data_IF_078508254757
#
_entry.id   IF_078508254757
#
_cell.length_a   1.000
_cell.length_b   1.000
_cell.length_c   1.000
_cell.angle_alpha   90.00
_cell.angle_beta   90.00
_cell.angle_gamma   90.00
#
_symmetry.space_group_name_H-M   'P 1'
#
loop_
_entity.id
_entity.type
_entity.pdbx_description
1 polymer ?
#
# COMPACT_ATOMS: atom_id res chain seq x y z
N UNK A 1 -4.09 11.91 -23.65
CA UNK A 1 -2.77 12.67 -23.07
C UNK A 1 -2.10 12.67 -25.19
N UNK A 2 -1.58 13.94 -24.92
CA UNK A 2 -1.16 14.10 -26.15
C UNK A 2 0.42 13.14 -26.67
N UNK A 3 0.55 13.63 -27.60
CA UNK A 3 1.93 12.51 -27.95
C UNK A 3 3.64 12.57 -27.00
N UNK A 4 3.66 14.09 -26.79
CA UNK A 4 4.68 14.17 -26.11
C UNK A 4 4.84 13.83 -24.77
N UNK A 5 3.61 13.78 -24.01
CA UNK A 5 3.17 13.71 -22.78
C UNK A 5 2.84 11.91 -22.50
N UNK A 6 2.67 11.52 -23.72
CA UNK A 6 2.71 9.71 -23.78
C UNK A 6 4.03 9.17 -24.07
N UNK A 7 5.27 10.05 -24.64
CA UNK A 7 6.23 9.44 -24.22
C UNK A 7 7.25 9.98 -23.46
N UNK A 8 6.97 10.93 -22.77
CA UNK A 8 7.42 11.19 -21.47
C UNK A 8 6.80 10.59 -20.02
N UNK A 9 5.85 9.93 -20.04
CA UNK A 9 5.50 8.84 -19.04
C UNK A 9 6.13 7.93 -19.92
N UNK A 10 6.18 7.42 -21.13
CA UNK A 10 6.92 5.97 -21.54
C UNK A 10 8.20 5.86 -20.62
N UNK A 11 9.13 6.84 -20.81
CA UNK A 11 10.47 6.93 -20.18
C UNK A 11 10.58 7.27 -19.02
N UNK A 12 9.74 7.66 -18.01
CA UNK A 12 9.45 8.01 -16.79
C UNK A 12 8.75 5.99 -16.10
N UNK A 13 7.97 5.62 -17.15
CA UNK A 13 7.53 4.00 -16.21
C UNK A 13 9.02 2.80 -16.55
N UNK A 14 9.56 3.15 -17.79
CA UNK A 14 10.82 2.39 -17.56
C UNK A 14 11.85 3.22 -16.69
N UNK A 15 12.03 3.78 -16.56
CA UNK A 15 12.88 4.42 -15.51
C UNK A 15 12.40 3.99 -14.19
N UNK A 16 10.94 4.19 -13.84
CA UNK A 16 10.42 3.28 -12.35
C UNK A 16 10.77 1.82 -12.23
N UNK A 17 10.85 1.56 -13.44
CA UNK A 17 10.87 0.17 -13.61
C UNK A 17 12.30 -0.07 -13.37
N UNK A 18 13.27 0.60 -13.95
CA UNK A 18 14.39 0.25 -13.57
C UNK A 18 15.24 0.63 -12.03
N UNK A 19 14.44 1.60 -11.46
CA UNK A 19 14.70 1.92 -10.22
C UNK A 19 14.12 0.63 -9.57
N UNK A 20 12.71 0.31 -9.44
CA UNK A 20 12.24 -0.90 -8.94
C UNK A 20 13.25 -1.89 -8.92
N UNK A 21 14.06 -2.51 -9.88
CA UNK A 21 14.82 -3.60 -9.91
C UNK A 21 15.86 -3.34 -9.00
N UNK A 22 16.70 -1.85 -8.94
CA UNK A 22 17.63 -1.81 -8.10
C UNK A 22 16.95 -2.01 -6.44
N UNK A 23 16.43 -0.90 -6.46
CA UNK A 23 15.75 -1.04 -5.06
C UNK A 23 15.04 -2.66 -4.16
N UNK A 24 14.53 -3.44 -5.46
CA UNK A 24 13.87 -5.21 -5.09
C UNK A 24 15.46 -5.93 -4.85
N UNK A 25 16.47 -5.47 -5.68
CA UNK A 25 17.95 -5.91 -5.23
C UNK A 25 18.47 -5.80 -3.75
N UNK A 26 18.59 -4.47 -3.72
CA UNK A 26 19.30 -3.66 -2.45
C UNK A 26 18.04 -4.38 -1.16
N UNK A 27 16.82 -4.38 -1.69
CA UNK A 27 15.54 -4.86 -0.20
C UNK A 27 16.30 -6.43 0.38
N UNK A 28 16.60 -7.39 -0.52
CA UNK A 28 17.38 -8.58 -0.14
C UNK A 28 18.37 -8.47 0.96
N UNK A 29 19.03 -7.49 1.24
CA UNK A 29 19.96 -7.36 1.87
C UNK A 29 19.47 -7.41 3.26
N UNK A 30 18.07 -6.61 3.54
CA UNK A 30 17.41 -6.34 4.75
C UNK A 30 18.45 -5.42 5.61
N UNK A 31 19.60 -5.21 5.09
CA UNK A 31 20.25 -3.68 5.78
C UNK A 31 19.81 -2.30 6.29
N UNK A 32 18.65 -1.91 5.27
CA UNK A 32 18.13 -0.67 5.15
C UNK A 32 16.55 -0.74 4.81
N UNK A 33 15.75 -0.41 5.97
CA UNK A 33 14.22 -0.59 5.45
C UNK A 33 13.65 0.34 4.59
N UNK A 34 13.96 1.29 4.10
CA UNK A 34 14.25 2.17 3.27
C UNK A 34 14.03 1.56 1.55
N UNK A 35 15.37 0.64 1.12
CA UNK A 35 14.87 -0.12 0.25
C UNK A 35 14.14 -0.84 -0.51
N UNK A 36 13.32 -1.19 0.79
CA UNK A 36 11.77 -1.92 0.94
C UNK A 36 10.57 -0.91 0.91
N UNK A 37 10.69 0.01 0.81
CA UNK A 37 9.81 1.13 0.63
C UNK A 37 10.01 1.68 -0.29
N UNK A 38 11.32 1.92 -0.98
CA UNK A 38 11.32 2.36 -2.49
C UNK A 38 10.67 1.30 -3.51
N UNK A 39 11.36 0.19 -3.30
CA UNK A 39 11.15 -0.61 -4.45
C UNK A 39 9.59 -0.53 -4.37
N UNK A 40 8.89 -0.95 -3.07
CA UNK A 40 7.04 -0.70 -2.75
C UNK A 40 6.87 0.40 -3.43
N UNK A 41 7.63 2.17 -3.49
CA UNK A 41 6.43 3.14 -4.06
C UNK A 41 6.87 3.00 -5.49
N UNK A 42 7.51 2.57 -6.10
CA UNK A 42 8.21 2.47 -7.56
C UNK A 42 7.21 1.54 -8.37
N UNK A 43 7.04 -0.16 -7.56
CA UNK A 43 6.28 -0.66 -7.80
C UNK A 43 4.86 -0.47 -7.99
N UNK A 44 4.20 0.19 -6.72
CA UNK A 44 2.61 1.44 -6.87
C UNK A 44 2.42 1.27 -8.03
N UNK A 45 3.64 2.31 -8.31
CA UNK A 45 3.47 3.32 -9.37
C UNK A 45 3.05 3.13 -10.82
N UNK A 46 3.87 2.28 -10.90
CA UNK A 46 3.62 0.89 -11.93
C UNK A 46 2.33 0.29 -12.35
N UNK A 47 2.39 -0.47 -11.04
CA UNK A 47 0.85 -1.12 -10.75
C UNK A 47 -0.58 -0.15 -11.38
N UNK A 48 -0.58 1.24 -10.65
CA UNK A 48 -1.26 1.99 -10.57
C UNK A 48 -1.30 2.15 -12.08
N UNK A 49 -0.45 2.77 -12.78
CA UNK A 49 -0.59 3.19 -14.65
C UNK A 49 -1.01 1.83 -15.73
N UNK A 50 -0.69 0.26 -15.11
CA UNK A 50 -1.10 -0.96 -15.15
C UNK A 50 -2.66 -1.46 -14.71
N UNK A 51 -3.29 -0.22 -14.07
CA UNK A 51 -4.83 -0.24 -14.04
C UNK A 51 -5.47 0.58 -14.65
N UNK A 52 -4.84 1.40 -15.17
CA UNK A 52 -5.43 2.13 -16.62
C UNK A 52 -5.76 1.28 -17.56
N UNK A 53 -4.50 0.22 -18.12
CA UNK A 53 -4.84 -0.50 -19.52
C UNK A 53 -6.10 -1.67 -18.90
N UNK A 54 -7.21 -1.49 -19.70
CA UNK A 54 -8.25 -2.41 -19.65
C UNK A 54 -7.99 -3.58 -19.55
N UNK A 55 -6.98 -4.35 -20.83
CA UNK A 55 -6.56 -5.66 -20.74
C UNK A 55 -5.26 -5.61 -20.06
N UNK A 56 -5.00 -6.18 -18.83
CA UNK A 56 -4.08 -6.32 -18.12
C UNK A 56 -3.30 -7.63 -18.37
N UNK A 57 -1.62 -6.70 -18.42
CA UNK A 57 -0.74 -7.91 -18.79
C UNK A 57 -0.79 -9.37 -17.94
N UNK A 58 0.38 -10.37 -18.70
CA UNK A 58 0.02 -11.31 -17.57
C UNK A 58 1.01 -11.57 -16.19
N UNK A 59 1.71 -9.95 -16.56
CA UNK A 59 2.65 -10.14 -15.59
C UNK A 59 2.01 -9.40 -14.64
N UNK A 60 0.82 -8.91 -14.83
CA UNK A 60 0.39 -7.75 -13.86
C UNK A 60 -0.25 -8.61 -12.25
N UNK A 61 -0.35 -9.77 -12.25
CA UNK A 61 -0.69 -10.55 -11.42
C UNK A 61 0.91 -11.00 -10.11
N UNK A 62 1.29 -11.09 -11.03
CA UNK A 62 2.79 -11.58 -10.53
C UNK A 62 3.40 -10.14 -10.02
N UNK A 63 3.66 -9.42 -10.37
CA UNK A 63 4.32 -7.81 -10.00
C UNK A 63 2.85 -7.46 -8.90
N UNK A 64 1.73 -7.65 -8.47
CA UNK A 64 0.72 -8.00 -7.24
C UNK A 64 1.24 -8.36 -5.89
N UNK A 65 1.44 -9.75 -6.02
CA UNK A 65 1.84 -10.90 -5.51
C UNK A 65 3.61 -10.15 -4.61
N UNK A 66 4.54 -9.43 -5.56
CA UNK A 66 5.58 -9.17 -5.16
C UNK A 66 5.28 -8.02 -4.15
N UNK A 67 4.07 -6.85 -4.60
CA UNK A 67 3.84 -5.28 -4.60
C UNK A 67 3.41 -5.90 -2.44
N UNK A 68 2.74 -7.19 -2.78
CA UNK A 68 1.94 -8.30 -1.45
C UNK A 68 3.44 -8.20 -0.46
N UNK A 69 4.35 -8.92 -0.74
CA UNK A 69 5.13 -9.56 0.02
C UNK A 69 5.97 -8.40 0.46
N UNK A 70 6.39 -7.52 -0.43
CA UNK A 70 7.14 -6.20 0.41
C UNK A 70 6.41 -5.53 0.95
N UNK A 71 5.32 -5.28 0.94
CA UNK A 71 4.09 -4.88 1.93
C UNK A 71 4.26 -5.53 3.18
N UNK A 72 4.25 -6.63 3.38
CA UNK A 72 4.08 -7.84 4.32
C UNK A 72 5.12 -7.16 5.55
N UNK A 73 6.79 -7.25 4.80
CA UNK A 73 7.75 -7.03 5.19
C UNK A 73 8.08 -5.35 5.75
N UNK A 74 7.37 -4.71 4.58
CA UNK A 74 7.31 -3.09 5.24
C UNK A 74 6.57 -2.85 6.54
N UNK A 75 5.29 -3.62 6.90
CA UNK A 75 4.48 -3.10 7.56
C UNK A 75 4.61 -3.67 8.72
N UNK A 76 5.87 -4.80 9.13
CA UNK A 76 6.29 -5.20 10.42
C UNK A 76 8.07 -4.29 10.21
N UNK A 77 8.65 -3.59 9.71
CA UNK A 77 9.81 -2.81 9.75
C UNK A 77 8.87 -1.38 10.03
N UNK A 78 8.11 -1.08 9.91
CA UNK A 78 7.28 0.02 10.35
C UNK A 78 7.17 0.05 11.81
N UNK A 79 6.34 -1.22 12.29
CA UNK A 79 5.85 -1.56 13.41
C UNK A 79 6.93 -1.16 14.11
N UNK A 80 7.64 -2.33 14.02
CA UNK A 80 9.31 -2.53 14.91
C UNK A 80 10.19 -1.01 15.07
N UNK A 81 10.14 -0.55 14.14
CA UNK A 81 10.99 1.01 14.32
C UNK A 81 10.12 1.57 15.23
N UNK A 82 8.95 1.22 15.49
CA UNK A 82 8.05 2.56 15.95
C UNK A 82 7.75 2.00 17.57
N UNK A 83 8.33 0.46 17.45
CA UNK A 83 7.72 -0.15 19.05
C UNK A 83 8.43 -0.02 19.97
N UNK A 84 8.03 0.83 21.56
CA UNK A 84 8.39 0.85 22.29
C UNK A 84 8.09 -0.25 23.72
N UNK A 85 9.33 -1.15 24.09
CA UNK A 85 9.28 -1.60 24.43
C UNK A 85 9.40 -1.68 26.18
N UNK A 86 8.25 -1.80 27.15
CA UNK A 86 8.06 -0.84 28.06
C UNK A 86 8.55 -2.07 29.42
N UNK A 87 7.71 -2.66 29.20
CA UNK A 87 7.21 -3.52 29.79
C UNK A 87 7.51 -5.67 29.40
N UNK A 88 7.86 -6.47 30.01
CA UNK A 88 7.94 -8.01 30.11
C UNK A 88 7.09 -8.51 28.56
N UNK A 89 6.06 -8.17 29.43
CA UNK A 89 4.87 -8.60 27.53
C UNK A 89 5.04 -7.80 26.73
N UNK A 90 5.54 -6.61 26.52
CA UNK A 90 5.69 -5.52 25.28
C UNK A 90 7.23 -6.21 24.54
N UNK A 91 8.44 -6.61 25.42
CA UNK A 91 9.08 -7.76 24.89
C UNK A 91 8.83 -8.90 23.97
N UNK A 92 7.80 -9.46 24.74
CA UNK A 92 7.50 -10.77 24.62
C UNK A 92 6.68 -10.77 23.32
N UNK A 93 6.18 -9.89 22.99
CA UNK A 93 5.53 -9.39 21.96
C UNK A 93 6.24 -8.73 20.81
N UNK A 94 7.31 -8.14 21.05
CA UNK A 94 8.15 -7.74 20.12
C UNK A 94 8.60 -9.13 19.63
N UNK A 95 9.28 -9.76 20.39
CA UNK A 95 10.10 -11.09 19.88
C UNK A 95 9.43 -12.00 19.21
N UNK A 96 8.04 -12.24 19.14
CA UNK A 96 6.87 -12.64 18.14
C UNK A 96 7.33 -11.38 16.84
N UNK A 97 6.60 -10.50 16.92
CA UNK A 97 7.40 -9.77 15.56
C UNK A 97 8.37 -9.87 14.75
N UNK A 98 9.45 -9.63 15.56
CA UNK A 98 10.69 -10.23 15.09
C UNK A 98 10.73 -11.26 14.48
N UNK A 99 10.41 -12.19 15.06
CA UNK A 99 9.76 -13.92 14.28
C UNK A 99 9.22 -14.22 13.11
N UNK A 100 8.03 -13.16 13.05
CA UNK A 100 6.83 -12.80 11.65
C UNK A 100 7.97 -12.19 10.80
N UNK A 101 8.69 -11.10 11.13
CA UNK A 101 9.89 -10.53 9.91
C UNK A 101 10.65 -10.70 9.66
N UNK A 102 11.13 -12.10 10.05
CA UNK A 102 12.34 -12.57 9.18
C UNK A 102 11.39 -14.24 8.12
N UNK A 103 10.22 -14.46 9.44
CA UNK A 103 9.68 -15.63 7.96
C UNK A 103 8.69 -14.17 6.76
N UNK A 104 8.06 -13.35 6.88
CA UNK A 104 7.97 -12.15 5.69
C UNK A 104 9.56 -11.91 5.09
N UNK A 105 10.38 -11.93 5.34
CA UNK A 105 11.88 -11.85 4.52
C UNK A 105 11.93 -12.71 3.76
N UNK A 106 11.98 -14.04 4.34
CA UNK A 106 12.78 -15.07 3.95
C UNK A 106 11.52 -15.51 2.87
N UNK A 107 9.87 -15.11 3.16
CA UNK A 107 8.73 -15.29 1.14
C UNK A 107 9.21 -14.02 0.93
N UNK A 108 9.38 -12.77 0.88
CA UNK A 108 10.13 -12.26 0.24
C UNK A 108 11.40 -12.34 -1.00
N UNK A 109 12.53 -12.87 -0.52
CA UNK A 109 13.49 -13.32 -0.83
C UNK A 109 13.33 -14.72 -1.61
N UNK A 110 12.40 -15.64 -1.68
CA UNK A 110 11.61 -16.04 -2.14
C UNK A 110 11.14 -16.06 -3.72
N UNK A 111 10.15 -15.00 -3.25
CA UNK A 111 9.27 -14.90 -4.26
C UNK A 111 10.24 -13.68 -5.15
N UNK A 112 10.77 -12.60 -4.92
CA UNK A 112 12.01 -12.34 -5.83
C UNK A 112 12.67 -13.31 -6.25
N UNK A 113 13.07 -14.21 -6.29
CA UNK A 113 14.06 -15.32 -7.15
C UNK A 113 13.17 -16.07 -7.77
N UNK A 114 12.32 -16.35 -7.31
CA UNK A 114 11.06 -17.10 -8.12
C UNK A 114 10.57 -16.35 -9.65
N UNK A 115 10.49 -14.43 -9.21
CA UNK A 115 9.88 -13.73 -9.83
C UNK A 115 10.44 -13.08 -10.87
N UNK A 116 11.18 -12.30 -10.45
CA UNK A 116 12.23 -11.33 -10.69
C UNK A 116 13.20 -12.23 -11.51
N UNK A 117 12.72 -12.26 -12.88
CA UNK A 117 13.13 -13.29 -14.13
C UNK A 117 14.00 -12.22 -15.49
N UNK A 118 15.01 -12.46 -16.18
CA UNK A 118 14.87 -11.98 -17.06
C UNK A 118 13.55 -11.69 -18.27
N UNK A 119 13.03 -13.14 -18.09
CA UNK A 119 11.40 -13.17 -19.01
C UNK A 119 10.97 -11.88 -18.28
N UNK A 120 10.89 -11.69 -17.02
CA UNK A 120 9.49 -10.76 -16.55
C UNK A 120 10.03 -9.17 -16.97
N UNK A 121 11.34 -9.14 -17.11
CA UNK A 121 11.83 -7.68 -17.49
C UNK A 121 11.48 -7.47 -18.40
N UNK A 122 12.02 -8.59 -19.62
CA UNK A 122 11.50 -8.07 -20.81
C UNK A 122 9.94 -7.99 -21.26
N UNK A 123 9.24 -8.93 -21.02
CA UNK A 123 7.33 -8.95 -20.54
C UNK A 123 6.93 -7.05 -19.95
N UNK A 124 7.95 -6.86 -18.88
CA UNK A 124 7.25 -5.65 -18.77
C UNK A 124 7.93 -4.38 -19.20
N UNK A 125 8.87 -4.10 -19.62
CA UNK A 125 9.60 -3.11 -20.68
C UNK A 125 8.68 -3.48 -22.38
N UNK A 126 8.47 -4.53 -22.58
CA UNK A 126 7.65 -4.36 -23.88
C UNK A 126 6.51 -3.94 -23.78
N UNK A 127 5.25 -3.99 -22.64
CA UNK A 127 4.05 -4.04 -22.04
C UNK A 127 4.16 -2.43 -21.82
N UNK A 128 5.08 -2.36 -21.44
CA UNK A 128 5.58 -0.08 -21.35
C UNK A 128 5.81 0.40 -22.73
N UNK A 129 6.34 0.11 -23.45
CA UNK A 129 7.01 0.90 -24.85
C UNK A 129 6.07 0.23 -26.07
N UNK A 130 5.58 -0.78 -25.46
CA UNK A 130 4.13 -1.11 -26.84
C UNK A 130 2.47 -1.23 -26.26
N UNK A 131 2.38 -2.00 -26.35
CA UNK A 131 0.64 -1.91 -25.97
C UNK A 131 0.18 -0.67 -24.69
N UNK A 132 0.70 -0.60 -23.48
CA UNK A 132 0.39 0.74 -22.71
C UNK A 132 0.61 1.83 -23.35
N UNK A 133 1.62 2.15 -24.19
CA UNK A 133 2.02 3.62 -24.53
C UNK A 133 1.14 3.66 -25.82
N UNK A 134 0.58 3.14 -26.47
CA UNK A 134 -0.28 2.89 -27.32
C UNK A 134 -1.50 3.53 -26.80
N UNK A 135 -2.38 3.00 -26.08
CA UNK A 135 -3.17 3.13 -25.13
C UNK A 135 -3.20 4.80 -24.87
N UNK A 136 -2.38 5.14 -23.86
CA UNK A 136 -1.71 6.66 -23.67
C UNK A 136 -2.12 7.25 -24.84
N UNK A 137 -1.46 7.26 -25.89
CA UNK A 137 -1.90 7.96 -26.92
C UNK A 137 -2.95 8.71 -27.53
N UNK A 138 -4.41 7.11 -27.11
CA UNK A 138 -5.17 7.33 -27.55
C UNK A 138 -6.57 7.15 -26.06
N UNK A 139 -5.98 7.44 -24.65
CA UNK A 139 -6.97 7.91 -24.25
C UNK A 139 -6.85 8.94 -23.24
N UNK A 140 -8.17 9.44 -22.63
CA UNK A 140 -8.05 10.80 -21.99
C UNK A 140 -8.50 9.72 -20.30
N UNK A 141 -7.30 10.38 -19.57
CA UNK A 141 -7.30 9.58 -18.31
C UNK A 141 -8.38 10.15 -17.07
N UNK A 142 -8.87 11.90 -17.83
CA UNK A 142 -9.95 11.94 -17.19
C UNK A 142 -11.03 11.07 -16.58
N UNK A 143 -11.71 10.54 -17.07
CA UNK A 143 -12.57 9.28 -17.04
C UNK A 143 -12.12 8.39 -15.70
N UNK A 144 -11.22 8.38 -15.46
CA UNK A 144 -10.32 7.07 -14.73
C UNK A 144 -10.11 8.11 -13.69
N UNK A 145 -10.11 9.06 -13.36
CA UNK A 145 -9.99 10.45 -12.07
C UNK A 145 -11.38 10.52 -11.94
N UNK A 146 -12.20 10.62 -12.93
CA UNK A 146 -14.09 10.71 -11.98
C UNK A 146 -14.18 9.37 -11.53
N UNK A 147 -14.08 8.06 -12.34
CA UNK A 147 -14.01 6.88 -11.68
C UNK A 147 -13.53 6.76 -10.48
N UNK A 148 -12.57 7.27 -10.25
CA UNK A 148 -11.59 6.74 -8.60
C UNK A 148 -12.56 8.02 -7.86
N UNK A 149 -12.74 8.98 -8.13
CA UNK A 149 -13.45 10.05 -7.28
C UNK A 149 -15.31 9.45 -6.76
N UNK A 150 -15.26 8.96 -7.92
CA UNK A 150 -17.06 8.14 -7.67
C UNK A 150 -17.11 7.37 -6.54
N UNK A 151 -15.84 6.28 -6.91
CA UNK A 151 -15.27 4.89 -5.92
C UNK A 151 -15.56 5.58 -4.50
N UNK A 152 -14.58 6.63 -4.21
CA UNK A 152 -14.33 6.87 -3.38
C UNK A 152 -15.55 7.43 -2.37
N UNK A 153 -16.55 8.61 -3.43
CA UNK A 153 -17.80 9.08 -2.75
C UNK A 153 -18.82 7.83 -2.20
N UNK A 154 -18.72 6.66 -3.09
CA UNK A 154 -19.98 5.29 -2.82
C UNK A 154 -18.98 4.96 -2.00
N UNK A 155 -17.73 4.68 -1.68
CA UNK A 155 -17.23 3.82 -0.22
C UNK A 155 -17.66 5.14 1.09
N UNK A 156 -17.13 6.03 1.12
CA UNK A 156 -17.43 7.30 1.94
C UNK A 156 -19.25 7.07 2.61
N UNK A 157 -20.28 6.45 1.13
CA UNK A 157 -21.54 6.56 1.92
C UNK A 157 -21.81 5.73 2.28
N UNK A 158 -20.86 4.27 1.82
CA UNK A 158 -20.97 2.71 2.48
C UNK A 158 -21.20 3.27 3.43
N UNK A 159 -19.87 3.48 4.32
CA UNK A 159 -19.66 3.42 5.58
C UNK A 159 -20.58 4.50 6.74
N UNK A 160 -20.99 5.60 5.75
CA UNK A 160 -22.29 6.39 6.70
C UNK A 160 -23.33 5.17 7.24
N UNK A 161 -23.36 4.78 6.00
CA UNK A 161 -24.79 3.25 6.36
C UNK A 161 -24.13 1.84 7.10
N UNK A 162 -23.46 1.88 7.56
CA UNK A 162 -22.37 0.63 8.25
C UNK A 162 -23.02 1.18 9.43
N UNK A 163 -23.28 0.11 10.20
CA UNK A 163 -23.44 0.17 12.34
C UNK A 163 -22.35 0.02 12.45
N UNK A 164 -21.88 -0.09 13.85
CA UNK A 164 -20.68 0.35 14.73
C UNK A 164 -20.05 -0.95 14.82
N UNK A 165 -18.89 -1.16 14.96
CA UNK A 165 -18.14 -2.44 14.85
C UNK A 165 -17.50 -2.35 13.97
N UNK A 166 -17.46 -4.04 13.38
CA UNK A 166 -15.88 -4.68 12.43
C UNK A 166 -16.89 -4.42 11.33
N UNK A 167 -18.28 -4.18 10.75
CA UNK A 167 -18.93 -3.83 9.70
C UNK A 167 -18.00 -2.63 8.98
N UNK A 168 -17.91 -1.54 10.42
CA UNK A 168 -17.70 -0.04 10.15
C UNK A 168 -16.06 -0.02 9.91
N UNK A 169 -15.30 -0.74 10.50
CA UNK A 169 -14.10 -0.67 10.24
C UNK A 169 -13.18 -1.44 8.64
N UNK A 170 -14.55 -2.21 8.33
CA UNK A 170 -13.72 -3.09 7.00
C UNK A 170 -14.38 -2.04 5.97
N UNK A 171 -15.63 -1.02 6.17
CA UNK A 171 -15.86 -0.15 5.01
C UNK A 171 -14.88 0.76 5.35
N UNK A 172 -14.11 1.50 6.45
CA UNK A 172 -13.21 2.51 6.46
C UNK A 172 -11.99 2.46 5.64
N UNK A 173 -11.34 1.28 5.89
CA UNK A 173 -10.25 0.16 4.69
C UNK A 173 -10.86 0.57 3.55
N UNK A 174 -12.13 0.11 2.87
CA UNK A 174 -12.26 0.48 1.72
C UNK A 174 -12.11 2.15 1.50
N UNK A 175 -12.38 2.34 2.35
CA UNK A 175 -12.56 3.91 1.90
C UNK A 175 -11.13 4.50 1.80
N UNK A 176 -10.32 4.02 2.86
CA UNK A 176 -8.56 4.41 2.85
C UNK A 176 -7.88 3.77 1.82
N UNK A 177 -8.58 2.82 1.12
CA UNK A 177 -7.81 2.37 -0.42
C UNK A 177 -8.40 2.94 -1.43
N UNK A 178 -10.10 3.13 -1.50
CA UNK A 178 -10.10 4.44 -2.56
C UNK A 178 -9.56 6.13 -2.48
N UNK A 179 -9.21 6.48 -1.32
CA UNK A 179 -8.60 7.65 -1.28
C UNK A 179 -6.81 7.84 -1.49
N UNK A 180 -6.78 6.16 -1.43
CA UNK A 180 -5.16 6.17 -1.97
C UNK A 180 -4.93 6.31 -3.37
N UNK A 181 -6.26 5.53 -4.03
CA UNK A 181 -6.07 5.17 -5.10
C UNK A 181 -6.60 6.25 -6.23
N UNK A 182 -7.39 7.14 -5.86
CA UNK A 182 -7.37 8.68 -6.40
C UNK A 182 -6.24 9.41 -6.23
N UNK A 183 -5.51 9.38 -5.10
CA UNK A 183 -4.61 9.95 -4.35
C UNK A 183 -3.18 10.00 -5.50
N UNK A 184 -2.96 8.78 -5.37
CA UNK A 184 -1.82 8.12 -6.46
C UNK A 184 -2.10 8.56 -7.97
N UNK A 185 -3.50 8.41 -8.46
CA UNK A 185 -4.18 8.64 -9.69
C UNK A 185 -3.73 10.36 -9.87
N UNK A 186 -4.00 11.21 -9.27
CA UNK A 186 -3.82 12.49 -9.48
C UNK A 186 -2.61 13.05 -9.80
N UNK A 187 -1.94 12.37 -8.89
CA UNK A 187 -0.21 12.89 -8.15
C UNK A 187 1.02 12.45 -9.17
N UNK A 188 0.50 10.64 -10.10
CA UNK A 188 1.59 10.74 -11.44
C UNK A 188 0.84 11.45 -12.18
N UNK A 189 -0.47 11.90 -12.86
CA UNK A 189 -1.22 12.37 -13.42
C UNK A 189 -0.59 13.88 -13.76
N UNK A 190 -0.05 14.37 -12.90
CA UNK A 190 0.06 15.91 -13.04
C UNK A 190 0.46 16.78 -13.66
N UNK A 191 1.49 15.55 -13.97
CA UNK A 191 2.71 16.19 -15.59
C UNK A 191 2.01 16.04 -17.12
N UNK A 192 0.57 15.10 -17.24
CA UNK A 192 0.17 14.02 -18.19
C UNK A 192 -1.03 14.86 -18.71
N UNK A 193 -1.85 15.19 -17.27
CA UNK A 193 -3.29 15.30 -17.81
C UNK A 193 -3.78 16.50 -17.07
N UNK A 194 -4.61 17.75 -17.81
CA UNK A 194 -4.64 18.80 -17.17
C UNK A 194 -5.74 18.39 -15.86
N UNK A 195 -6.69 17.61 -15.84
CA UNK A 195 -7.52 17.12 -14.93
C UNK A 195 -6.86 16.69 -13.57
N UNK A 196 -5.35 16.15 -13.76
CA UNK A 196 -4.61 15.85 -12.54
C UNK A 196 -4.64 17.64 -11.48
N UNK A 197 -4.98 17.38 -10.34
CA UNK A 197 -4.85 18.40 -9.11
C UNK A 197 -4.39 18.57 -8.21
N UNK A 198 -2.93 18.98 -7.31
CA UNK A 198 -2.42 19.04 -6.84
C UNK A 198 -3.05 19.75 -5.36
N UNK A 199 -4.13 20.41 -5.10
CA UNK A 199 -5.10 20.37 -4.45
C UNK A 199 -5.83 19.48 -3.94
N UNK A 200 -6.37 18.57 -5.32
CA UNK A 200 -6.69 17.40 -4.93
C UNK A 200 -5.90 16.11 -4.42
N UNK A 201 -4.43 16.53 -4.49
CA UNK A 201 -3.32 15.49 -3.95
C UNK A 201 -3.31 15.89 -2.32
N UNK A 202 -3.47 17.26 -2.61
CA UNK A 202 -2.94 17.39 -0.85
C UNK A 202 -4.49 16.98 -0.19
N UNK A 203 -5.65 17.59 -0.35
CA UNK A 203 -6.44 17.27 0.01
C UNK A 203 -6.85 15.43 0.32
N UNK A 204 -6.73 14.81 -0.22
CA UNK A 204 -6.99 13.32 -0.22
C UNK A 204 -5.33 12.72 1.18
N UNK A 205 -4.38 13.88 0.26
CA UNK A 205 -3.33 12.91 1.74
C UNK A 205 -3.78 13.52 2.89
N UNK A 206 -4.72 14.32 3.34
CA UNK A 206 -5.07 14.91 4.46
C UNK A 206 -5.90 13.80 5.24
N UNK A 207 -6.96 13.52 4.25
CA UNK A 207 -7.74 12.20 4.27
C UNK A 207 -7.44 10.90 4.71
N UNK A 208 -5.77 10.79 3.90
CA UNK A 208 -5.33 9.91 4.07
C UNK A 208 -4.64 9.57 5.34
N UNK A 209 -3.79 10.38 6.29
CA UNK A 209 -3.46 10.74 7.37
C UNK A 209 -4.35 10.32 8.51
N UNK A 210 -5.70 10.62 8.22
CA UNK A 210 -6.70 10.51 9.43
C UNK A 210 -6.97 8.97 9.19
N UNK A 211 -7.60 8.59 8.05
CA UNK A 211 -7.81 7.13 7.61
C UNK A 211 -6.07 6.10 8.00
N UNK A 212 -5.29 6.71 8.17
CA UNK A 212 -3.88 6.29 8.46
C UNK A 212 -4.07 5.68 9.68
N UNK A 213 -4.08 6.58 10.53
CA UNK A 213 -3.92 6.50 12.04
C UNK A 213 -5.11 5.33 12.80
N UNK A 214 -6.44 5.63 11.95
CA UNK A 214 -7.14 4.58 12.92
C UNK A 214 -6.94 3.11 11.87
N UNK A 215 -6.52 3.01 10.96
CA UNK A 215 -5.43 1.59 10.54
C UNK A 215 -4.69 1.01 11.16
N UNK A 216 -4.10 1.87 11.62
CA UNK A 216 -2.46 1.58 12.17
C UNK A 216 -3.30 1.12 13.64
N UNK A 217 -4.00 1.85 14.35
CA UNK A 217 -4.90 1.04 15.42
C UNK A 217 -5.25 0.01 15.05
N UNK A 218 -5.71 -0.59 14.15
CA UNK A 218 -6.66 -1.71 14.29
C UNK A 218 -5.74 -2.63 13.50
N UNK A 219 -4.59 -2.64 12.94
CA UNK A 219 -3.91 -3.41 12.45
C UNK A 219 -2.69 -3.88 13.63
N UNK A 220 -2.31 -2.43 14.60
CA UNK A 220 -1.42 -3.22 15.91
C UNK A 220 -2.79 -4.42 16.57
N UNK A 221 -3.75 -4.10 16.80
CA UNK A 221 -4.78 -4.56 17.55
C UNK A 221 -5.14 -5.94 17.24
N UNK A 222 -5.01 -6.32 15.87
CA UNK A 222 -4.86 -7.25 15.64
C UNK A 222 -4.03 -8.41 15.63
N UNK A 223 -2.42 -7.42 15.38
CA UNK A 223 -1.42 -8.48 16.11
C UNK A 223 -1.27 -9.08 17.22
N UNK A 224 -1.29 -8.07 18.36
CA UNK A 224 -1.66 -8.29 19.66
C UNK A 224 -2.92 -9.19 19.63
N UNK A 225 -3.73 -9.66 19.27
CA UNK A 225 -5.21 -10.65 19.30
C UNK A 225 -4.89 -11.75 18.54
N UNK A 226 -3.69 -11.84 17.40
CA UNK A 226 -3.38 -13.12 17.02
C UNK A 226 -1.80 -13.78 17.98
N UNK A 227 -1.49 -12.79 18.79
CA UNK A 227 0.00 -13.01 20.03
C UNK A 227 -0.33 -13.97 21.13
N UNK A 228 -0.05 -14.79 21.40
CA UNK A 228 -0.51 -15.76 22.58
C UNK A 228 0.85 -15.18 23.41
N UNK A 229 0.36 -14.81 24.50
CA UNK A 229 1.14 -14.08 25.60
C UNK A 229 2.08 -15.92 26.67
N UNK A 230 2.96 -15.50 27.27
CA UNK A 230 3.00 -16.69 28.51
C UNK A 230 2.31 -16.19 29.57
N UNK A 231 1.99 -17.78 30.16
CA UNK A 231 0.90 -17.55 31.20
C UNK A 231 0.59 -17.08 32.22
N UNK A 232 1.70 -16.50 32.93
CA UNK A 232 1.88 -15.59 33.70
C UNK A 232 1.62 -14.25 33.79
N UNK A 233 1.73 -13.73 31.94
CA UNK A 233 1.01 -12.46 31.33
C UNK A 233 0.01 -11.95 31.16
N UNK A 234 -1.17 -13.24 31.14
CA UNK A 234 -2.51 -12.93 31.03
C UNK A 234 -3.07 -11.93 31.09
N UNK A 235 -3.09 -11.98 32.57
CA UNK A 235 -3.66 -10.36 33.12
C UNK A 235 -2.87 -9.17 32.59
N UNK A 236 -1.64 -9.08 32.27
CA UNK A 236 -1.37 -7.67 31.36
C UNK A 236 -1.79 -7.99 30.25
N UNK A 237 -1.92 -8.82 29.11
CA UNK A 237 -2.26 -9.20 28.24
C UNK A 237 -3.94 -8.78 28.27
N UNK A 238 -4.67 -8.66 28.70
CA UNK A 238 -6.33 -9.27 28.33
C UNK A 238 -6.34 -7.19 29.00
N UNK A 239 -6.10 -6.66 29.86
CA UNK A 239 -5.81 -4.94 29.79
C UNK A 239 -5.09 -4.23 28.77
N UNK A 240 -3.87 -5.10 27.85
CA UNK A 240 -3.30 -4.18 26.59
C UNK A 240 -4.44 -4.31 25.74
N UNK A 241 -5.35 -5.29 25.46
CA UNK A 241 -6.52 -5.71 24.42
C UNK A 241 -7.43 -4.52 24.58
N UNK A 242 -7.78 -3.94 26.11
CA UNK A 242 -8.92 -3.79 25.92
C UNK A 242 -8.43 -2.24 26.01
N UNK A 243 -7.00 -1.98 26.48
CA UNK A 243 -6.75 -0.45 26.25
C UNK A 243 -6.48 0.09 24.64
N UNK A 244 -6.12 -0.95 23.53
CA UNK A 244 -5.75 -0.78 22.47
C UNK A 244 -7.13 -0.87 21.63
N UNK A 245 -8.42 -1.31 22.03
CA UNK A 245 -9.53 -1.65 21.63
C UNK A 245 -10.43 -0.21 21.91
N UNK A 246 -9.97 0.70 23.06
CA UNK A 246 -10.22 1.52 23.25
C UNK A 246 -9.97 3.18 22.48
N UNK A 247 -8.54 2.96 22.19
CA UNK A 247 -7.39 3.29 21.52
C UNK A 247 -8.04 3.65 20.31
N UNK A 248 -8.55 2.06 19.51
CA UNK A 248 -8.91 2.45 18.14
C UNK A 248 -10.56 3.22 18.09
N UNK A 249 -11.41 2.78 19.18
CA UNK A 249 -13.00 2.97 18.60
C UNK A 249 -12.70 4.98 18.91
N UNK A 250 -11.84 5.28 19.91
CA UNK A 250 -11.91 6.55 19.95
C UNK A 250 -10.75 7.28 18.78
N UNK A 251 -10.18 6.64 18.52
CA UNK A 251 -9.93 6.80 16.98
C UNK A 251 -10.76 7.01 15.66
N UNK A 252 -11.85 6.27 15.73
CA UNK A 252 -12.90 6.02 15.04
C UNK A 252 -13.70 6.95 15.15
N UNK A 253 -14.42 7.31 16.00
CA UNK A 253 -14.99 8.62 16.99
C UNK A 253 -15.14 9.99 16.10
N UNK A 254 -13.45 10.04 15.90
CA UNK A 254 -12.84 11.57 15.79
C UNK A 254 -12.49 11.61 14.47
N UNK A 255 -12.80 10.76 13.60
CA UNK A 255 -12.59 10.85 11.95
C UNK A 255 -13.53 11.45 11.26
N UNK A 256 -13.15 12.65 10.54
CA UNK A 256 -13.96 13.26 10.38
C UNK A 256 -14.16 13.52 8.81
N UNK A 257 -14.66 12.40 8.18
CA UNK A 257 -14.67 12.12 6.69
C UNK A 257 -15.98 12.24 6.10
#
# INVERSE_FOLDING_TARGET
MNQRHAEKLKFELLETWNTFNHYVTEALTFNNSEDIHRARVHLRKLITFMQLYETKPATFRQLKQLMEALGHVRDLDVLIEMFDSKSELDHAFFEAMETERAIARTILSTRVSEKMTPSLDQQVRRFIGGPLFRAFKKTNASPMLEKAKSERKQRVRVYHEQSSGKEQLEALHKVRLAVKRERYLHEYLLNYESDASMDTVRTLKKMQTELGEMNDHDQLLKRWRAFTPPAELQSAYDRKIETLQQELDASVEHLSI
#
